data_IF_581364037756
#
_entry.id   IF_581364037756
#
_cell.length_a   1.000
_cell.length_b   1.000
_cell.length_c   1.000
_cell.angle_alpha   90.00
_cell.angle_beta   90.00
_cell.angle_gamma   90.00
#
_symmetry.space_group_name_H-M   'P 1'
#
loop_
_entity.id
_entity.type
_entity.pdbx_description
1 polymer ?
#
# COMPACT_ATOMS: atom_id res chain seq x y z
N UNK A 1 -16.41 19.85 -40.42
CA UNK A 1 -17.14 18.77 -40.38
C UNK A 1 -18.08 19.55 -39.28
N UNK A 2 -19.14 19.53 -39.23
CA UNK A 2 -20.28 19.65 -37.98
C UNK A 2 -21.08 18.61 -37.59
N UNK A 3 -20.94 18.29 -36.41
CA UNK A 3 -20.75 17.25 -35.21
C UNK A 3 -22.51 17.17 -34.76
N UNK A 4 -23.21 16.99 -35.39
CA UNK A 4 -24.64 17.05 -35.24
C UNK A 4 -24.98 16.35 -33.56
N UNK A 5 -24.17 17.45 -32.74
CA UNK A 5 -24.53 16.66 -31.55
C UNK A 5 -25.72 17.82 -30.80
N UNK A 6 -26.94 17.20 -30.27
CA UNK A 6 -27.90 17.82 -29.38
C UNK A 6 -26.98 19.24 -28.48
N UNK A 7 -27.90 20.24 -28.24
CA UNK A 7 -27.29 21.17 -27.48
C UNK A 7 -27.69 20.58 -25.69
N UNK A 8 -28.37 19.84 -25.70
CA UNK A 8 -28.35 19.19 -23.97
C UNK A 8 -26.92 18.10 -24.16
N UNK A 9 -27.09 17.09 -24.77
CA UNK A 9 -25.50 16.46 -24.97
C UNK A 9 -24.50 17.44 -24.46
N UNK A 10 -24.15 18.66 -25.09
CA UNK A 10 -22.87 19.80 -25.05
C UNK A 10 -23.34 20.29 -23.57
N UNK A 11 -24.22 20.47 -23.83
CA UNK A 11 -24.26 21.16 -21.47
C UNK A 11 -24.20 20.12 -20.89
N UNK A 12 -24.71 18.77 -21.16
CA UNK A 12 -24.72 17.68 -20.13
C UNK A 12 -22.92 17.37 -19.93
N UNK A 13 -22.05 17.56 -21.22
CA UNK A 13 -20.61 17.29 -21.09
C UNK A 13 -20.11 18.39 -20.41
N UNK A 14 -20.28 19.91 -20.30
CA UNK A 14 -19.91 20.59 -19.87
C UNK A 14 -19.96 20.84 -18.32
N UNK A 15 -21.24 20.19 -17.86
CA UNK A 15 -21.76 19.63 -16.23
C UNK A 15 -20.70 18.98 -15.87
N UNK A 16 -20.28 17.62 -16.71
CA UNK A 16 -19.42 16.67 -16.00
C UNK A 16 -17.89 16.91 -16.00
N UNK A 17 -17.41 17.59 -17.07
CA UNK A 17 -16.36 18.22 -17.11
C UNK A 17 -15.94 19.34 -16.01
N UNK A 18 -16.80 20.16 -15.81
CA UNK A 18 -16.79 21.11 -13.89
C UNK A 18 -17.04 20.24 -13.41
N UNK A 19 -17.94 19.38 -12.82
CA UNK A 19 -17.60 18.14 -11.81
C UNK A 19 -16.54 17.81 -11.51
N UNK A 20 -15.69 17.38 -12.76
CA UNK A 20 -14.23 16.76 -12.59
C UNK A 20 -13.38 17.75 -12.62
N UNK A 21 -13.74 19.20 -12.59
CA UNK A 21 -12.82 20.31 -12.12
C UNK A 21 -11.88 20.33 -13.17
N UNK A 22 -12.25 19.80 -14.79
CA UNK A 22 -11.46 20.56 -15.54
C UNK A 22 -11.75 21.36 -16.65
N UNK A 23 -12.98 21.93 -16.19
CA UNK A 23 -13.76 23.24 -16.48
C UNK A 23 -14.18 24.32 -15.09
N UNK A 24 -13.86 25.29 -15.38
CA UNK A 24 -14.37 26.43 -14.61
C UNK A 24 -15.38 27.45 -15.10
N UNK A 25 -16.64 27.83 -14.85
CA UNK A 25 -17.70 28.69 -14.77
C UNK A 25 -17.53 29.78 -13.98
N UNK A 26 -17.03 30.69 -14.61
CA UNK A 26 -17.13 32.68 -14.02
C UNK A 26 -18.70 33.02 -14.79
N UNK A 27 -18.94 33.16 -13.58
CA UNK A 27 -20.43 33.98 -14.08
C UNK A 27 -20.42 35.52 -14.49
N UNK A 28 -20.88 35.66 -15.87
CA UNK A 28 -20.69 36.50 -16.49
C UNK A 28 -19.43 36.44 -17.64
N UNK A 29 -18.34 35.58 -17.76
CA UNK A 29 -17.42 35.54 -18.36
C UNK A 29 -17.17 34.44 -19.28
N UNK A 30 -18.05 33.07 -18.77
CA UNK A 30 -17.85 32.52 -20.02
C UNK A 30 -17.54 30.68 -19.15
N UNK A 31 -17.22 29.69 -19.86
CA UNK A 31 -16.22 28.59 -19.45
C UNK A 31 -15.03 28.26 -19.68
N UNK A 32 -14.12 28.14 -19.11
CA UNK A 32 -12.88 27.89 -19.03
C UNK A 32 -12.43 26.94 -19.11
N UNK A 33 -10.97 26.27 -19.44
CA UNK A 33 -10.65 25.19 -19.05
C UNK A 33 -9.72 25.59 -17.55
N UNK A 34 -9.89 25.11 -16.47
CA UNK A 34 -9.74 25.15 -15.59
C UNK A 34 -8.10 25.18 -15.56
N UNK A 35 -7.31 26.36 -15.17
CA UNK A 35 -5.86 26.08 -15.33
C UNK A 35 -5.51 24.65 -14.41
N UNK A 36 -4.99 23.91 -14.57
CA UNK A 36 -4.45 22.85 -14.01
C UNK A 36 -2.68 23.61 -13.09
N UNK A 37 -2.72 24.26 -12.67
CA UNK A 37 -1.98 24.04 -11.33
C UNK A 37 -1.49 23.08 -11.16
N UNK A 38 -0.34 22.82 -11.86
CA UNK A 38 0.50 21.90 -11.69
C UNK A 38 0.06 20.83 -10.73
N UNK A 39 -0.58 19.92 -11.02
CA UNK A 39 -1.31 19.02 -9.69
C UNK A 39 0.01 18.03 -9.83
N UNK A 40 0.38 17.73 -10.45
CA UNK A 40 1.80 16.96 -10.55
C UNK A 40 2.81 17.38 -9.01
N UNK A 41 3.29 18.39 -8.26
CA UNK A 41 3.74 18.51 -7.59
C UNK A 41 2.96 17.97 -6.38
N UNK A 42 1.71 18.42 -6.35
CA UNK A 42 0.40 18.14 -4.94
C UNK A 42 0.66 16.34 -4.27
N UNK A 43 1.27 16.53 -3.43
CA UNK A 43 0.77 14.32 -2.75
C UNK A 43 -0.51 14.52 -2.77
N UNK A 44 -0.44 13.22 -3.24
CA UNK A 44 -2.15 12.42 -2.90
C UNK A 44 -2.47 13.15 -1.63
N UNK A 45 -1.77 13.23 -0.61
CA UNK A 45 -2.27 14.05 0.75
C UNK A 45 -2.64 14.92 0.48
N UNK A 46 -2.34 16.04 -0.11
CA UNK A 46 -2.75 17.61 0.05
C UNK A 46 -4.12 17.57 -0.67
N UNK A 47 -4.18 16.70 -2.50
CA UNK A 47 -5.46 16.59 -3.42
C UNK A 47 -6.38 16.25 -2.25
N UNK A 48 -6.64 14.84 -1.47
CA UNK A 48 -7.36 14.61 -0.76
C UNK A 48 -7.90 15.67 0.61
N UNK A 49 -6.62 16.17 1.12
CA UNK A 49 -7.24 17.32 2.33
C UNK A 49 -7.74 18.41 1.36
N UNK A 50 -7.66 18.86 0.69
CA UNK A 50 -8.75 19.76 -0.31
C UNK A 50 -9.55 19.24 -0.47
N UNK A 51 -10.35 18.04 -0.68
CA UNK A 51 -11.62 17.72 -1.19
C UNK A 51 -12.16 17.51 0.34
N UNK A 52 -11.57 17.25 1.50
CA UNK A 52 -12.39 16.85 2.77
C UNK A 52 -12.26 18.88 2.87
N UNK A 53 -11.96 19.59 2.97
CA UNK A 53 -11.95 21.08 3.11
C UNK A 53 -13.24 21.23 2.26
N UNK A 54 -13.56 21.21 1.00
CA UNK A 54 -14.51 21.37 0.26
C UNK A 54 -16.21 20.79 1.00
N UNK A 55 -15.66 19.56 1.02
CA UNK A 55 -17.19 18.63 1.99
C UNK A 55 -17.33 19.06 3.27
N UNK A 56 -16.14 19.58 4.34
CA UNK A 56 -16.77 20.31 5.35
C UNK A 56 -17.39 21.21 5.11
N UNK A 57 -17.07 22.39 4.47
CA UNK A 57 -17.43 23.42 3.88
C UNK A 57 -19.02 23.27 3.84
N UNK A 58 -19.26 22.21 2.91
CA UNK A 58 -20.47 21.71 2.43
C UNK A 58 -21.41 21.67 3.36
N UNK A 59 -20.82 20.46 4.32
CA UNK A 59 -22.02 20.39 5.20
C UNK A 59 -22.08 21.50 6.01
N UNK A 60 -21.33 22.16 6.45
CA UNK A 60 -21.56 23.44 7.27
C UNK A 60 -22.69 24.31 6.69
N UNK A 61 -22.88 24.59 5.32
CA UNK A 61 -23.58 25.05 5.09
C UNK A 61 -25.08 24.49 4.78
N UNK A 62 -24.94 23.17 5.28
CA UNK A 62 -26.47 22.55 5.60
C UNK A 62 -26.77 22.26 6.83
N UNK A 63 -25.87 23.46 7.75
CA UNK A 63 -26.21 24.08 9.16
C UNK A 63 -26.05 22.39 10.00
N UNK A 64 -24.95 21.79 9.50
CA UNK A 64 -24.55 20.33 10.48
C UNK A 64 -23.63 20.97 11.90
N UNK A 65 -23.84 20.39 12.57
CA UNK A 65 -22.64 20.77 13.71
C UNK A 65 -21.49 19.63 13.06
N UNK A 66 -20.23 20.29 13.93
CA UNK A 66 -18.93 19.25 14.10
C UNK A 66 -19.35 18.21 14.10
N UNK A 67 -19.93 17.42 14.98
CA UNK A 67 -20.65 16.52 16.11
C UNK A 67 -21.09 15.22 14.82
N UNK A 68 -22.52 15.99 14.22
CA UNK A 68 -23.05 15.47 13.23
C UNK A 68 -22.21 14.99 12.12
N UNK A 69 -21.60 16.12 11.69
CA UNK A 69 -20.56 15.75 10.60
C UNK A 69 -19.43 14.35 10.60
N UNK A 70 -19.03 14.36 12.03
CA UNK A 70 -17.94 13.37 12.30
C UNK A 70 -18.59 11.97 12.36
N UNK A 71 -20.05 12.06 13.33
CA UNK A 71 -20.81 11.03 13.29
C UNK A 71 -21.50 10.22 11.29
N UNK A 72 -21.69 11.28 11.14
CA UNK A 72 -22.08 11.10 9.48
C UNK A 72 -21.24 10.35 8.71
N UNK A 73 -19.99 11.14 8.68
CA UNK A 73 -18.78 10.29 8.10
C UNK A 73 -18.48 9.38 8.61
N UNK A 74 -18.31 8.78 9.76
CA UNK A 74 -17.97 8.07 10.54
C UNK A 74 -19.01 6.75 10.23
N UNK A 75 -20.35 7.00 9.95
CA UNK A 75 -21.47 5.93 9.73
C UNK A 75 -20.94 5.61 8.19
N UNK A 76 -20.81 6.69 7.40
CA UNK A 76 -20.43 6.48 5.61
C UNK A 76 -19.62 5.62 5.78
N UNK A 77 -18.15 5.91 6.27
CA UNK A 77 -16.79 5.10 6.15
C UNK A 77 -17.28 3.81 6.71
N UNK A 78 -18.06 3.16 7.82
CA UNK A 78 -18.35 2.05 8.17
C UNK A 78 -19.21 0.95 7.31
N UNK A 79 -20.24 2.07 6.78
CA UNK A 79 -20.82 1.61 5.76
C UNK A 79 -20.19 0.59 4.58
N UNK A 80 -19.27 1.73 3.91
CA UNK A 80 -18.40 1.74 2.87
C UNK A 80 -17.64 0.30 3.24
N UNK A 81 -16.94 0.26 4.58
CA UNK A 81 -15.68 -0.44 4.93
C UNK A 81 -16.69 -2.26 4.86
N UNK A 82 -18.00 -1.93 5.01
CA UNK A 82 -19.01 -3.74 4.95
C UNK A 82 -19.17 -3.50 3.71
N UNK A 83 -19.62 -2.73 2.67
CA UNK A 83 -19.98 -2.99 1.26
C UNK A 83 -18.97 -3.12 0.53
N UNK A 84 -17.73 -2.77 0.76
CA UNK A 84 -16.40 -3.03 0.34
C UNK A 84 -15.96 -4.39 0.88
N UNK A 85 -16.45 -5.43 0.58
CA UNK A 85 -15.78 -7.03 0.92
C UNK A 85 -14.13 -6.61 1.64
N UNK A 86 -13.59 -6.29 1.19
CA UNK A 86 -11.79 -5.87 1.28
C UNK A 86 -11.44 -5.91 2.74
N UNK A 87 -10.87 -7.26 2.65
CA UNK A 87 -9.81 -7.86 3.49
C UNK A 87 -8.79 -6.52 3.60
N UNK A 88 -8.21 -6.00 4.81
CA UNK A 88 -6.95 -4.97 4.87
C UNK A 88 -6.50 -5.33 5.65
N UNK A 89 -4.88 -5.87 5.01
CA UNK A 89 -3.84 -6.62 5.33
C UNK A 89 -2.72 -5.72 5.63
N UNK A 90 -2.11 -5.37 7.09
CA UNK A 90 -1.03 -5.25 7.45
C UNK A 90 0.31 -6.14 7.02
N UNK A 91 1.15 -5.80 6.30
CA UNK A 91 2.87 -6.85 6.27
C UNK A 91 3.80 -6.50 6.78
N UNK A 92 3.95 -6.66 7.62
CA UNK A 92 5.09 -5.81 8.80
C UNK A 92 6.40 -7.17 9.40
N UNK A 93 7.16 -6.35 8.79
CA UNK A 93 9.01 -6.99 9.00
C UNK A 93 10.00 -5.87 8.91
N UNK A 94 11.37 -6.00 9.13
CA UNK A 94 12.31 -5.51 9.48
C UNK A 94 12.77 -4.80 7.69
N UNK A 95 12.61 -5.49 6.98
CA UNK A 95 13.32 -5.39 5.72
C UNK A 95 12.09 -5.36 4.41
N UNK A 96 12.50 -4.32 3.40
CA UNK A 96 11.38 -4.74 2.41
C UNK A 96 11.56 -5.17 1.39
N UNK A 97 12.60 -6.11 1.25
CA UNK A 97 12.28 -7.76 0.21
C UNK A 97 11.27 -8.44 0.71
N UNK A 98 11.54 -8.80 2.25
CA UNK A 98 10.80 -9.67 2.66
C UNK A 98 8.82 -8.86 2.35
N UNK A 99 9.18 -7.61 2.98
CA UNK A 99 7.49 -7.02 2.58
C UNK A 99 6.84 -7.38 1.44
N UNK A 100 7.94 -7.00 0.33
CA UNK A 100 7.53 -7.08 -1.10
C UNK A 100 7.42 -8.62 -1.30
N UNK A 101 7.99 -9.48 -0.96
CA UNK A 101 8.07 -10.69 -1.34
C UNK A 101 6.29 -11.21 -0.85
N UNK A 102 6.08 -10.91 0.54
CA UNK A 102 4.68 -11.57 1.16
C UNK A 102 3.40 -10.33 0.20
N UNK A 103 3.77 -9.19 0.06
CA UNK A 103 2.67 -8.08 -0.45
C UNK A 103 2.58 -8.75 -2.21
N UNK A 104 3.42 -9.39 -2.95
CA UNK A 104 3.46 -9.43 -4.22
C UNK A 104 2.32 -10.59 -4.66
N UNK A 105 2.14 -11.49 -3.46
CA UNK A 105 1.67 -12.84 -3.48
C UNK A 105 -0.23 -12.51 -2.91
N UNK A 106 0.03 -11.24 -2.23
CA UNK A 106 -1.45 -11.02 -1.64
C UNK A 106 -2.19 -9.98 -2.97
N UNK A 107 -0.91 -9.18 -3.41
CA UNK A 107 -2.14 -7.98 -4.69
C UNK A 107 -2.50 -9.16 -5.48
N UNK A 108 -2.37 -10.56 -5.97
CA UNK A 108 -3.59 -11.10 -7.05
C UNK A 108 -4.34 -11.61 -6.33
N UNK A 109 -4.63 -11.52 -4.86
CA UNK A 109 -5.98 -11.89 -4.40
C UNK A 109 -7.00 -10.69 -4.19
N UNK A 110 -8.54 -10.85 -5.19
CA UNK A 110 -9.10 -10.02 -4.83
C UNK A 110 -9.85 -9.61 -3.77
N UNK A 111 -10.26 -8.59 -3.54
CA UNK A 111 -10.79 -8.46 -2.14
C UNK A 111 -9.87 -7.88 -1.14
N UNK A 112 -8.84 -7.69 -1.51
CA UNK A 112 -7.50 -7.75 -0.15
C UNK A 112 -7.00 -6.53 -0.73
N UNK A 113 -6.61 -5.39 0.54
CA UNK A 113 -5.92 -4.17 0.59
C UNK A 113 -4.73 -4.52 1.41
N UNK A 114 -3.50 -4.27 0.65
CA UNK A 114 -2.37 -4.81 1.70
C UNK A 114 -1.26 -3.09 1.90
N UNK A 115 -1.22 -2.92 3.37
CA UNK A 115 -0.27 -2.12 3.52
C UNK A 115 1.03 -2.38 4.10
N UNK A 116 2.28 -2.36 3.46
CA UNK A 116 3.94 -2.20 3.92
C UNK A 116 3.76 -1.66 5.02
N UNK A 117 4.50 -2.03 6.13
CA UNK A 117 4.95 -1.61 6.82
C UNK A 117 6.26 -2.42 8.02
N UNK A 118 7.33 -0.83 7.74
CA UNK A 118 8.37 -1.45 8.12
C UNK A 118 8.24 -1.40 9.85
N UNK A 119 8.94 -2.43 10.41
CA UNK A 119 9.04 -2.84 11.62
C UNK A 119 9.71 -1.76 12.70
N UNK A 120 10.58 -0.95 12.45
CA UNK A 120 11.68 0.07 13.00
C UNK A 120 10.58 1.23 12.86
N UNK A 121 9.01 1.39 12.69
CA UNK A 121 8.50 2.55 12.18
C UNK A 121 7.43 2.13 13.12
N UNK A 122 7.03 0.82 13.24
CA UNK A 122 6.32 0.49 14.46
C UNK A 122 6.41 0.76 15.81
N UNK A 123 7.50 0.19 15.74
CA UNK A 123 8.43 0.20 17.14
C UNK A 123 8.40 1.36 17.66
N UNK A 124 8.40 3.01 16.68
CA UNK A 124 8.17 4.16 17.27
C UNK A 124 6.82 4.85 16.96
N UNK A 125 5.85 3.91 17.00
CA UNK A 125 4.20 4.51 16.74
C UNK A 125 3.31 3.18 16.61
N UNK A 126 3.29 2.46 17.60
CA UNK A 126 2.80 0.93 17.54
C UNK A 126 1.08 1.16 17.32
N UNK A 127 0.47 2.67 17.82
CA UNK A 127 -0.70 2.78 17.33
C UNK A 127 -0.85 2.67 15.69
N UNK A 128 0.00 2.97 14.44
CA UNK A 128 -0.24 3.10 13.22
C UNK A 128 -1.17 1.29 13.10
N UNK A 129 -1.06 0.01 13.76
CA UNK A 129 -1.47 -1.06 13.40
C UNK A 129 -2.90 -1.21 14.08
N UNK A 130 -2.84 0.13 14.79
CA UNK A 130 -4.95 -0.29 15.72
C UNK A 130 -5.35 0.54 14.30
N UNK A 131 -5.32 1.12 13.55
CA UNK A 131 -5.86 2.05 12.43
C UNK A 131 -6.98 0.61 12.03
N UNK A 132 -7.15 -0.25 12.02
CA UNK A 132 -8.38 -0.90 11.07
C UNK A 132 -7.71 -1.73 10.24
N UNK A 133 -6.60 -3.17 11.11
CA UNK A 133 -6.35 -3.86 10.20
C UNK A 133 -7.19 -5.00 10.38
N UNK A 134 -7.65 -5.88 9.23
CA UNK A 134 -8.20 -7.19 9.66
C UNK A 134 -7.41 -8.00 9.85
N UNK A 135 -6.21 -8.55 9.72
CA UNK A 135 -4.97 -9.13 9.50
C UNK A 135 -4.15 -8.28 9.54
N UNK A 136 -2.77 -8.70 10.44
CA UNK A 136 -1.38 -8.25 10.70
C UNK A 136 -0.81 -9.62 10.08
N UNK A 137 0.23 -9.66 9.34
CA UNK A 137 1.22 -10.33 8.85
C UNK A 137 2.48 -9.91 8.91
N UNK A 138 3.72 -10.83 9.89
CA UNK A 138 4.22 -11.01 10.20
C UNK A 138 5.58 -12.25 9.75
N UNK A 139 6.36 -12.40 9.55
CA UNK A 139 7.49 -13.63 9.78
C UNK A 139 7.74 -14.24 11.16
N UNK A 140 8.04 -15.09 11.09
CA UNK A 140 8.24 -15.94 12.27
C UNK A 140 9.63 -15.06 13.36
N UNK A 141 10.24 -14.55 12.74
CA UNK A 141 11.24 -14.12 13.54
C UNK A 141 10.54 -12.58 14.16
N UNK A 142 9.42 -11.75 13.65
CA UNK A 142 9.26 -10.67 14.77
C UNK A 142 7.65 -10.95 14.83
N UNK A 143 7.36 -12.29 14.99
CA UNK A 143 5.81 -12.34 15.47
C UNK A 143 5.44 -12.00 16.64
N UNK A 144 6.58 -12.45 17.76
CA UNK A 144 6.53 -12.14 19.15
C UNK A 144 6.82 -10.65 19.32
N UNK A 145 7.78 -10.26 18.67
CA UNK A 145 7.97 -8.41 18.53
C UNK A 145 6.58 -8.07 18.44
N UNK A 146 5.81 -8.01 17.58
CA UNK A 146 4.41 -7.85 16.80
C UNK A 146 3.59 -7.94 17.57
N UNK A 147 3.51 -8.97 18.14
CA UNK A 147 2.16 -8.96 19.33
C UNK A 147 2.47 -8.49 20.44
N UNK A 148 3.41 -7.64 21.31
CA UNK A 148 4.34 -7.20 22.34
C UNK A 148 4.28 -5.91 22.02
N UNK A 149 4.16 -5.34 20.93
CA UNK A 149 3.62 -4.30 20.56
C UNK A 149 1.91 -3.79 20.10
N UNK A 150 1.24 -4.82 20.41
CA UNK A 150 -0.21 -4.52 20.02
C UNK A 150 -1.32 -5.45 20.82
N UNK A 151 -0.35 -5.65 22.38
CA UNK A 151 -1.26 -6.96 22.64
C UNK A 151 -3.21 -7.17 22.37
N UNK A 152 -3.60 -5.51 22.15
CA UNK A 152 -5.21 -5.79 22.20
C UNK A 152 -5.75 -6.86 20.84
N UNK A 153 -4.50 -6.65 19.82
CA UNK A 153 -4.57 -7.59 18.55
C UNK A 153 -4.08 -8.66 18.32
N UNK A 154 -3.34 -8.95 19.60
CA UNK A 154 -3.05 -10.64 19.28
C UNK A 154 -3.36 -11.66 18.74
N UNK A 155 -5.03 -11.81 18.26
CA UNK A 155 -5.73 -12.65 17.54
C UNK A 155 -5.84 -12.28 15.63
N UNK A 156 -5.32 -11.19 15.30
CA UNK A 156 -5.11 -10.60 13.83
C UNK A 156 -3.94 -11.16 13.75
N UNK A 157 -2.45 -11.03 14.46
CA UNK A 157 -1.35 -10.90 13.88
C UNK A 157 -1.02 -12.70 13.63
N UNK A 158 -1.13 -13.09 12.15
CA UNK A 158 -0.37 -14.26 11.58
C UNK A 158 1.12 -14.31 11.81
N UNK A 159 1.53 -15.62 11.93
CA UNK A 159 2.87 -15.71 11.40
C UNK A 159 2.93 -16.67 10.38
N UNK A 160 3.92 -15.99 9.08
CA UNK A 160 4.02 -17.10 7.79
C UNK A 160 5.48 -16.90 8.11
N UNK A 161 5.95 -18.23 7.02
CA UNK A 161 7.24 -18.40 6.51
C UNK A 161 7.27 -18.57 4.59
N UNK A 162 8.70 -17.69 4.90
CA UNK A 162 9.10 -17.55 3.45
C UNK A 162 9.75 -18.82 2.92
N UNK A 163 9.21 -19.57 2.07
CA UNK A 163 10.09 -20.67 1.58
C UNK A 163 10.72 -20.62 0.47
N UNK A 164 11.75 -20.71 0.01
CA UNK A 164 12.04 -20.90 -1.82
C UNK A 164 10.77 -21.87 -2.59
N UNK A 165 10.41 -21.72 -3.51
CA UNK A 165 9.62 -22.44 -4.65
C UNK A 165 10.24 -24.07 -4.71
N UNK A 166 9.65 -24.84 -5.59
CA UNK A 166 10.01 -25.69 -5.77
C UNK A 166 11.16 -25.99 -6.82
N UNK A 167 10.93 -25.32 -8.14
CA UNK A 167 11.90 -24.59 -8.62
C UNK A 167 13.00 -23.96 -8.60
N UNK A 168 13.10 -23.03 -7.04
CA UNK A 168 14.20 -22.99 -6.74
C UNK A 168 15.14 -23.48 -5.84
N UNK A 169 14.16 -24.71 -4.72
CA UNK A 169 14.72 -25.39 -4.54
C UNK A 169 15.88 -26.54 -5.42
N UNK A 170 15.23 -26.75 -6.26
CA UNK A 170 15.83 -27.89 -7.63
C UNK A 170 17.11 -26.70 -8.13
N UNK A 171 17.02 -25.73 -8.46
CA UNK A 171 18.18 -24.87 -8.40
C UNK A 171 19.45 -24.80 -7.41
N UNK A 172 18.62 -24.60 -6.34
CA UNK A 172 19.79 -24.42 -5.62
C UNK A 172 20.27 -26.56 -4.85
N UNK A 173 19.91 -26.95 -4.94
CA UNK A 173 20.08 -28.86 -5.17
C UNK A 173 21.28 -28.75 -5.89
N UNK A 174 21.00 -27.88 -6.97
CA UNK A 174 22.04 -28.34 -8.38
C UNK A 174 23.41 -27.44 -7.72
N UNK A 175 23.67 -27.04 -6.72
CA UNK A 175 24.75 -26.10 -6.27
C UNK A 175 25.69 -27.03 -5.74
N UNK A 176 26.64 -27.06 -5.97
CA UNK A 176 27.59 -27.97 -5.52
C UNK A 176 29.04 -27.23 -4.93
N UNK A 177 29.75 -28.07 -4.19
CA UNK A 177 31.02 -27.27 -3.69
C UNK A 177 32.21 -26.44 -4.82
N UNK A 178 32.20 -26.63 -5.73
CA UNK A 178 33.36 -26.13 -7.13
C UNK A 178 32.53 -25.05 -7.47
N UNK A 179 31.53 -24.44 -7.23
CA UNK A 179 30.88 -23.25 -7.64
C UNK A 179 30.82 -22.37 -6.96
N UNK A 180 30.70 -21.21 -7.43
CA UNK A 180 30.47 -19.73 -6.81
C UNK A 180 29.29 -19.04 -6.99
N UNK A 181 28.61 -18.82 -6.15
CA UNK A 181 27.78 -18.33 -6.26
C UNK A 181 27.33 -16.77 -5.47
N UNK A 182 27.23 -15.74 -6.18
CA UNK A 182 26.70 -14.66 -5.83
C UNK A 182 25.62 -14.24 -5.45
N UNK A 183 24.94 -12.88 -4.25
CA UNK A 183 23.63 -13.18 -3.50
C UNK A 183 24.19 -11.74 -3.59
N UNK A 184 23.12 -11.08 -4.45
CA UNK A 184 22.65 -9.60 -4.67
C UNK A 184 21.43 -9.63 -3.99
N UNK A 185 21.10 -8.60 -3.10
CA UNK A 185 20.44 -8.28 -2.34
C UNK A 185 20.08 -6.97 -1.41
N UNK A 186 19.21 -6.16 -0.79
CA UNK A 186 19.17 -5.14 -0.45
C UNK A 186 19.94 -5.07 1.24
N UNK A 187 19.19 -6.23 2.05
CA UNK A 187 19.29 -6.35 2.79
C UNK A 187 20.15 -6.78 3.77
N UNK A 188 21.20 -7.39 4.75
CA UNK A 188 21.94 -8.65 5.23
C UNK A 188 21.15 -9.52 6.31
N UNK A 189 19.61 -9.07 6.49
CA UNK A 189 19.41 -10.18 7.30
C UNK A 189 18.46 -11.22 6.18
N UNK A 190 18.25 -10.51 4.51
CA UNK A 190 17.83 -10.87 3.79
C UNK A 190 18.88 -11.90 3.31
N UNK A 191 19.69 -11.21 3.06
CA UNK A 191 21.29 -12.07 2.76
C UNK A 191 21.46 -13.24 3.27
N UNK A 192 21.75 -13.46 4.87
CA UNK A 192 21.61 -14.34 6.18
C UNK A 192 20.44 -15.16 5.41
N UNK A 193 19.54 -15.55 5.50
CA UNK A 193 18.26 -15.81 5.14
C UNK A 193 18.64 -16.68 3.68
N UNK A 194 18.99 -15.97 2.42
CA UNK A 194 18.92 -16.53 1.60
C UNK A 194 20.46 -17.88 1.56
N UNK A 195 21.49 -17.48 2.15
CA UNK A 195 22.64 -17.91 2.21
C UNK A 195 22.13 -19.20 3.25
N UNK A 196 21.35 -19.19 4.45
CA UNK A 196 21.36 -20.50 5.19
C UNK A 196 20.40 -21.51 4.35
N UNK A 197 19.55 -20.54 3.47
CA UNK A 197 18.58 -21.95 2.44
C UNK A 197 19.83 -22.29 1.37
N UNK A 198 20.87 -21.84 0.64
CA UNK A 198 21.64 -21.91 -0.13
C UNK A 198 22.43 -23.09 0.63
N UNK A 199 22.54 -23.10 1.90
CA UNK A 199 23.68 -23.93 2.53
C UNK A 199 22.86 -25.28 2.90
N UNK A 200 21.59 -25.26 3.28
CA UNK A 200 20.64 -26.20 3.49
C UNK A 200 20.32 -27.18 2.41
N UNK A 201 20.70 -26.77 1.01
CA UNK A 201 19.54 -26.87 0.37
C UNK A 201 20.95 -27.32 -0.95
N UNK A 202 22.03 -27.24 -1.10
CA UNK A 202 22.79 -27.06 -1.76
C UNK A 202 23.69 -28.65 -1.04
N UNK A 203 24.41 -29.18 -2.51
CA UNK A 203 25.58 -30.25 -1.78
C UNK A 203 26.37 -29.71 -1.82
N UNK A 204 27.09 -29.37 -0.49
CA UNK A 204 28.30 -28.76 -0.59
C UNK A 204 28.55 -27.89 0.52
N UNK A 205 29.60 -27.23 0.37
CA UNK A 205 30.14 -25.86 0.78
C UNK A 205 30.90 -25.20 -0.79
N UNK A 206 29.33 -24.08 -1.29
CA UNK A 206 29.97 -23.39 -2.50
C UNK A 206 30.57 -22.07 -1.47
N UNK A 207 31.41 -21.19 -2.77
CA UNK A 207 32.10 -20.29 -2.24
C UNK A 207 31.28 -19.38 -2.78
N UNK A 208 30.33 -18.42 -1.41
CA UNK A 208 29.51 -17.37 -1.34
C UNK A 208 29.82 -16.32 -0.95
N UNK A 209 29.68 -15.44 -2.44
CA UNK A 209 29.87 -13.73 -2.16
C UNK A 209 28.65 -13.12 -2.06
N UNK A 210 28.76 -12.09 -1.00
CA UNK A 210 27.72 -11.00 -0.91
C UNK A 210 28.06 -9.58 -1.63
N UNK A 211 26.74 -8.90 -2.54
CA UNK A 211 26.75 -7.71 -2.52
C UNK A 211 24.87 -7.06 -2.12
N UNK A 212 25.68 -5.79 -1.56
CA UNK A 212 24.59 -5.16 -0.77
C UNK A 212 24.03 -3.85 -1.54
N UNK A 213 22.72 -3.77 -2.21
CA UNK A 213 22.79 -2.90 -2.64
C UNK A 213 21.51 -2.00 -2.19
N UNK A 214 22.46 -0.66 -1.80
CA UNK A 214 22.13 0.37 -1.50
C UNK A 214 21.31 1.59 -1.64
N UNK A 215 20.77 0.98 -3.03
CA UNK A 215 20.13 2.01 -3.97
C UNK A 215 18.41 1.86 -3.38
N UNK A 216 17.29 3.08 -3.30
CA UNK A 216 16.16 2.82 -3.25
C UNK A 216 15.43 2.29 -4.57
N UNK A 217 14.98 1.26 -4.09
CA UNK A 217 14.15 0.64 -5.21
C UNK A 217 13.07 1.86 -5.95
N UNK A 218 13.60 2.52 -7.25
CA UNK A 218 12.86 2.58 -7.76
C UNK A 218 11.91 1.80 -8.70
N UNK A 219 10.84 1.60 -8.63
CA UNK A 219 10.14 0.43 -8.96
C UNK A 219 8.80 1.41 -9.39
#
# INVERSE_FOLDING_TARGET
EAIHISRGTIKRAYDELGDIGVLERIQGSGTFVAQLQDLSILDNSDKAARVIDKMITTLSRMHLSYNEMEDLINSKLQWKRQESRNIRVAVVDCNMETLSLISSQLYNISDVDVTELILSDIVKSPQKLTYGYDLILTTKNHYLQVIDLVPSLASHVMKVAIVPSQKVQYELAGIHENMSVGIWCMSQEFASAVYDNTMTLGQGTPRIDFQLDNAPCSL
#
